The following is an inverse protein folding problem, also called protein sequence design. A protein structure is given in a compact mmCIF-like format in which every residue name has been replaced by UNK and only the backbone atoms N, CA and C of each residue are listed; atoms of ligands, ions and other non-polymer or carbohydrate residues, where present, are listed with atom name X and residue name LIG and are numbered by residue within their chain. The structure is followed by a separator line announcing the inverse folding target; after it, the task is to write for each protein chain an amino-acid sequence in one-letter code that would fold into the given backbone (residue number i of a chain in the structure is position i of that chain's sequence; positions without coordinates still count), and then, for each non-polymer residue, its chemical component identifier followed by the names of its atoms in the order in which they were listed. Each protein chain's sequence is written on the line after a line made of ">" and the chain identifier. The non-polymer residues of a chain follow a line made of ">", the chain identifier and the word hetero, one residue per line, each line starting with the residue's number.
data_IF_571743114121
#
_entry.id   IF_571743114121
#
_cell.length_a   1.000
_cell.length_b   1.000
_cell.length_c   1.000
_cell.angle_alpha   90.00
_cell.angle_beta   90.00
_cell.angle_gamma   90.00
#
_symmetry.space_group_name_H-M   'P 1'
#
loop_
_entity.id
_entity.type
_entity.pdbx_description
1 polymer ?
#
# COMPACT_ATOMS: atom_id res chain seq x y z
N UNK A 1 18.92 0.45 0.74
CA UNK A 1 18.53 1.99 0.59
C UNK A 1 17.61 2.33 1.76
N UNK A 2 17.64 3.50 2.06
CA UNK A 2 16.17 4.00 2.63
C UNK A 2 15.16 5.16 1.88
N UNK A 3 14.41 5.17 1.25
CA UNK A 3 13.40 6.12 0.64
C UNK A 3 12.52 6.51 1.71
N UNK A 4 12.41 8.14 1.70
CA UNK A 4 12.11 8.88 2.72
C UNK A 4 10.72 9.92 1.60
N UNK A 5 9.30 9.03 1.90
CA UNK A 5 7.92 10.19 1.25
C UNK A 5 8.19 11.88 1.96
N UNK A 6 9.00 12.81 1.11
CA UNK A 6 9.17 14.15 1.77
C UNK A 6 7.70 14.49 1.92
N UNK A 7 7.24 15.04 3.27
CA UNK A 7 6.35 16.16 3.58
C UNK A 7 6.97 17.13 4.68
N UNK A 8 6.50 18.06 4.55
CA UNK A 8 6.38 19.43 5.52
C UNK A 8 7.43 19.15 6.90
N UNK A 9 6.87 18.39 7.86
CA UNK A 9 7.41 18.02 9.35
C UNK A 9 7.36 16.66 9.50
N UNK A 10 8.15 16.51 10.90
CA UNK A 10 8.52 15.06 11.13
C UNK A 10 9.65 14.63 11.21
N UNK A 11 10.25 13.79 12.60
CA UNK A 11 11.53 13.08 13.05
C UNK A 11 12.09 12.78 11.85
N UNK A 12 11.57 11.98 10.80
CA UNK A 12 11.95 10.79 9.68
C UNK A 12 11.88 12.13 8.45
N UNK A 13 11.66 13.20 8.44
CA UNK A 13 12.00 14.72 7.50
C UNK A 13 13.07 14.98 7.65
N UNK A 14 13.14 15.24 9.01
CA UNK A 14 14.37 15.58 9.59
C UNK A 14 15.73 15.56 9.66
N UNK A 15 15.60 13.86 9.67
CA UNK A 15 16.57 12.99 9.71
C UNK A 15 17.12 12.76 8.16
N UNK A 16 15.81 12.78 6.71
CA UNK A 16 15.85 13.25 5.72
C UNK A 16 16.69 14.32 4.77
N UNK A 17 16.80 15.55 5.75
CA UNK A 17 16.84 16.69 5.13
C UNK A 17 18.23 16.69 5.90
N UNK A 18 18.62 16.47 6.95
CA UNK A 18 20.23 16.74 7.54
C UNK A 18 21.02 15.82 7.97
N UNK A 19 20.66 14.16 7.40
CA UNK A 19 21.44 12.95 7.28
C UNK A 19 22.83 13.09 6.46
N UNK A 20 23.95 13.02 6.82
CA UNK A 20 25.28 12.84 6.13
C UNK A 20 25.68 10.99 6.30
N UNK A 21 26.61 10.89 5.23
CA UNK A 21 27.06 9.29 5.28
C UNK A 21 28.01 9.94 6.43
N UNK A 22 27.74 8.40 7.05
CA UNK A 22 28.82 8.51 8.56
C UNK A 22 27.71 8.48 10.03
N UNK A 23 26.39 9.13 9.30
CA UNK A 23 25.08 9.22 10.60
C UNK A 23 25.04 7.69 10.57
N UNK A 24 24.18 7.72 12.05
CA UNK A 24 23.90 6.73 12.81
C UNK A 24 22.31 6.41 13.17
N UNK A 25 21.81 5.72 12.34
CA UNK A 25 20.53 5.25 12.94
C UNK A 25 19.84 4.23 13.55
N UNK A 26 18.57 4.47 14.62
CA UNK A 26 18.52 2.85 14.88
C UNK A 26 16.96 2.83 14.00
N UNK A 27 17.03 1.44 13.56
CA UNK A 27 15.63 0.60 12.92
C UNK A 27 15.52 -0.40 13.92
N UNK A 28 14.27 0.01 14.39
CA UNK A 28 13.15 -0.75 14.51
C UNK A 28 12.84 -1.99 14.07
N UNK A 29 13.21 -2.99 14.15
CA UNK A 29 12.19 -4.67 13.10
C UNK A 29 11.20 -5.13 13.90
N UNK A 30 10.41 -4.54 14.80
CA UNK A 30 9.31 -4.92 15.94
C UNK A 30 8.00 -4.40 15.03
N UNK A 31 7.67 -5.84 14.23
CA UNK A 31 6.33 -5.70 13.34
C UNK A 31 5.67 -6.64 13.83
N UNK A 32 4.55 -6.45 13.82
CA UNK A 32 3.32 -6.98 14.40
C UNK A 32 2.63 -8.05 13.50
N UNK A 33 2.18 -7.31 12.21
CA UNK A 33 1.53 -7.94 11.27
C UNK A 33 2.01 -7.87 9.79
N UNK A 34 3.69 -8.95 9.49
CA UNK A 34 4.30 -8.90 8.65
C UNK A 34 3.10 -9.48 7.73
N UNK A 35 3.31 -8.69 6.46
CA UNK A 35 2.70 -9.52 5.28
C UNK A 35 3.67 -10.50 4.97
N UNK A 36 3.00 -11.94 4.55
CA UNK A 36 3.29 -13.20 4.57
C UNK A 36 2.50 -13.28 3.33
N UNK A 37 3.11 -13.64 1.93
CA UNK A 37 2.79 -13.79 0.55
C UNK A 37 1.70 -15.11 0.78
N UNK A 38 0.85 -15.01 -0.17
CA UNK A 38 -0.04 -16.37 0.21
C UNK A 38 0.51 -17.65 -0.63
N UNK A 39 0.34 -18.88 -0.12
CA UNK A 39 0.47 -20.22 -0.53
C UNK A 39 -0.65 -21.26 -0.46
N UNK A 40 -0.81 -21.57 -1.34
CA UNK A 40 -0.29 -21.23 -2.86
C UNK A 40 -0.94 -19.92 -3.39
N UNK A 41 -0.12 -19.62 -4.25
CA UNK A 41 -0.68 -17.67 -4.75
C UNK A 41 -2.20 -17.78 -5.18
N UNK A 42 -3.03 -16.68 -4.98
CA UNK A 42 -4.39 -16.55 -5.81
C UNK A 42 -4.40 -16.68 -6.88
N UNK A 43 -5.41 -15.90 -7.83
CA UNK A 43 -5.31 -15.95 -9.41
C UNK A 43 -4.93 -14.44 -9.64
N UNK A 44 -5.31 -13.63 -8.53
CA UNK A 44 -4.73 -12.38 -8.36
C UNK A 44 -4.49 -11.73 -7.67
N UNK A 45 -3.98 -10.31 -7.52
CA UNK A 45 -4.07 -9.28 -6.43
C UNK A 45 -5.02 -8.10 -6.67
N UNK A 46 -5.84 -7.53 -5.60
CA UNK A 46 -6.18 -6.39 -5.73
C UNK A 46 -5.20 -5.43 -4.49
N UNK A 47 -4.81 -4.54 -4.66
CA UNK A 47 -3.98 -3.75 -3.68
C UNK A 47 -4.49 -2.69 -3.67
N UNK A 48 -4.33 -1.74 -2.27
CA UNK A 48 -4.49 -0.63 -2.01
C UNK A 48 -3.66 0.15 -1.24
N UNK A 49 -3.13 0.96 -1.90
CA UNK A 49 -2.04 2.13 -1.30
C UNK A 49 -2.08 3.61 -1.37
N UNK A 50 -1.08 3.97 -1.05
CA UNK A 50 -1.12 5.84 -1.12
C UNK A 50 0.89 5.72 -1.07
N UNK A 51 1.37 7.12 -1.22
CA UNK A 51 2.56 6.87 -1.48
C UNK A 51 3.43 6.57 0.23
N UNK A 52 2.95 6.86 1.03
CA UNK A 52 3.42 5.83 2.04
C UNK A 52 3.62 4.61 2.51
N UNK A 53 3.30 3.47 1.68
CA UNK A 53 2.68 2.39 1.70
C UNK A 53 3.21 1.83 0.25
N UNK A 54 3.11 2.82 -1.00
CA UNK A 54 4.22 2.16 -2.06
C UNK A 54 5.17 1.82 -2.18
N UNK A 55 6.04 1.89 -0.84
CA UNK A 55 7.51 1.36 -1.51
C UNK A 55 7.05 -0.10 -1.15
N UNK A 56 6.52 -0.93 0.17
CA UNK A 56 5.70 -2.07 0.04
C UNK A 56 5.41 -2.76 -0.87
N UNK A 57 4.36 -2.08 -1.80
CA UNK A 57 3.40 -2.66 -3.18
C UNK A 57 4.73 -2.59 -3.94
N UNK A 58 5.80 -2.08 -3.86
CA UNK A 58 6.63 -2.16 -4.80
C UNK A 58 7.61 -3.44 -4.74
N UNK A 59 7.96 -3.54 -3.32
CA UNK A 59 8.22 -4.94 -3.25
C UNK A 59 7.30 -6.32 -3.40
N UNK A 60 6.11 -5.38 -2.60
CA UNK A 60 5.43 -7.40 -3.10
C UNK A 60 5.47 -7.58 -4.25
N UNK A 61 5.02 -6.79 -5.27
CA UNK A 61 4.72 -6.97 -7.13
C UNK A 61 6.17 -7.34 -7.30
N UNK A 62 7.36 -6.59 -7.03
CA UNK A 62 8.57 -7.64 -7.67
C UNK A 62 8.83 -8.69 -7.24
N UNK A 63 7.86 -9.50 -6.69
CA UNK A 63 8.12 -11.01 -5.95
C UNK A 63 6.85 -11.91 -7.15
N UNK A 64 6.06 -11.20 -7.37
CA UNK A 64 5.01 -11.94 -8.12
C UNK A 64 5.34 -12.37 -9.25
N UNK A 65 4.82 -13.58 -9.88
CA UNK A 65 4.99 -14.30 -11.08
C UNK A 65 4.73 -13.18 -12.01
N UNK A 66 5.06 -13.28 -13.59
CA UNK A 66 4.98 -12.49 -14.69
C UNK A 66 3.45 -12.57 -15.10
N UNK A 67 2.99 -13.80 -14.81
CA UNK A 67 1.64 -13.92 -15.52
C UNK A 67 0.40 -13.41 -14.30
N UNK A 68 0.87 -12.94 -13.14
CA UNK A 68 -0.18 -12.87 -12.06
C UNK A 68 -0.56 -11.69 -12.39
N UNK A 69 -2.18 -11.29 -12.75
CA UNK A 69 -2.99 -9.86 -12.58
C UNK A 69 -2.74 -9.40 -10.97
N UNK A 70 -2.57 -8.37 -10.94
CA UNK A 70 -2.88 -7.16 -10.17
C UNK A 70 -3.14 -5.93 -10.51
N UNK A 71 -4.27 -5.60 -9.70
CA UNK A 71 -5.21 -3.95 -10.11
C UNK A 71 -4.49 -3.17 -8.55
N UNK A 72 -3.96 -2.54 -8.91
CA UNK A 72 -3.70 -1.21 -7.70
C UNK A 72 -3.97 0.11 -8.18
N UNK A 73 -5.21 0.36 -7.06
CA UNK A 73 -5.50 1.74 -6.48
C UNK A 73 -4.61 2.48 -5.65
N UNK A 74 -4.45 3.46 -5.97
CA UNK A 74 -3.30 4.57 -5.19
C UNK A 74 -4.09 5.71 -5.16
N UNK A 75 -4.18 6.13 -3.52
CA UNK A 75 -4.69 7.33 -3.12
C UNK A 75 -3.31 8.49 -3.61
N UNK A 76 -4.02 9.88 -4.26
CA UNK A 76 -2.92 10.77 -4.67
C UNK A 76 -3.76 11.85 -3.43
N UNK A 77 -2.20 12.30 -2.92
CA UNK A 77 -2.68 13.57 -2.22
C UNK A 77 -2.01 14.74 -2.18
N UNK A 78 -0.83 14.75 -3.02
CA UNK A 78 -0.38 15.86 -3.26
C UNK A 78 0.21 15.81 -4.76
N UNK A 79 0.14 17.22 -5.62
CA UNK A 79 0.87 16.71 -6.58
C UNK A 79 1.87 16.27 -7.30
N UNK A 80 2.34 15.69 -8.20
CA UNK A 80 3.45 15.30 -8.19
C UNK A 80 3.68 13.52 -7.77
N UNK A 81 2.52 13.31 -7.16
CA UNK A 81 2.13 11.96 -6.53
C UNK A 81 2.49 10.79 -7.30
N UNK A 82 1.58 11.14 -8.70
CA UNK A 82 2.15 10.08 -9.69
C UNK A 82 3.38 10.31 -10.43
N UNK A 83 3.68 10.83 -9.69
CA UNK A 83 5.26 10.68 -10.65
C UNK A 83 6.31 9.72 -10.01
N UNK A 84 5.85 9.60 -8.63
CA UNK A 84 6.78 8.21 -7.66
C UNK A 84 7.21 7.20 -8.40
N UNK A 85 8.02 6.67 -8.77
CA UNK A 85 8.66 5.05 -9.43
C UNK A 85 7.52 3.98 -8.54
N UNK A 86 6.93 3.47 -9.76
CA UNK A 86 6.58 2.41 -9.54
C UNK A 86 6.91 1.01 -10.37
N UNK A 87 7.13 -0.22 -9.92
CA UNK A 87 7.68 -1.48 -10.35
C UNK A 87 7.08 -1.93 -11.60
N UNK A 88 7.72 -2.02 -12.21
CA UNK A 88 7.15 -2.91 -13.79
C UNK A 88 6.83 -4.42 -13.40
N UNK A 89 5.74 -4.37 -14.09
CA UNK A 89 5.14 -5.72 -14.17
C UNK A 89 4.46 -5.83 -15.00
N UNK A 90 4.26 -7.09 -15.69
CA UNK A 90 3.68 -7.14 -17.29
C UNK A 90 1.78 -6.82 -17.09
N UNK A 91 1.22 -7.81 -16.10
CA UNK A 91 0.15 -7.13 -15.67
C UNK A 91 -0.34 -6.70 -14.42
N UNK A 92 0.72 -5.73 -14.32
CA UNK A 92 -0.22 -4.37 -13.42
C UNK A 92 -0.83 -3.68 -14.05
N UNK A 93 -1.80 -3.41 -13.30
CA UNK A 93 -2.97 -2.14 -13.96
C UNK A 93 -3.00 -1.09 -12.47
N UNK A 94 -2.65 -0.04 -12.73
CA UNK A 94 -1.93 0.67 -11.44
C UNK A 94 -3.24 2.25 -12.00
N UNK A 95 -3.89 2.33 -10.71
CA UNK A 95 -4.71 3.65 -11.44
C UNK A 95 -4.73 4.99 -9.86
N UNK A 96 -3.92 6.14 -10.27
CA UNK A 96 -4.18 6.99 -9.52
C UNK A 96 -5.71 7.87 -9.32
N UNK A 97 -5.96 7.81 -7.86
CA UNK A 97 -7.38 8.92 -7.87
C UNK A 97 -7.06 9.57 -6.88
N UNK A 98 -7.57 10.61 -6.53
CA UNK A 98 -7.84 11.70 -5.46
C UNK A 98 -7.83 10.88 -4.07
N UNK A 99 -7.22 10.80 -2.66
CA UNK A 99 -7.34 10.36 -1.82
C UNK A 99 -8.77 10.43 -1.21
N UNK A 100 -9.09 11.33 -1.03
CA UNK A 100 -10.27 11.50 -0.33
C UNK A 100 -11.60 10.14 -1.13
N UNK A 101 -11.58 10.09 -2.42
CA UNK A 101 -12.61 9.66 -3.77
C UNK A 101 -12.02 7.63 -3.42
N UNK A 102 -10.77 7.18 -2.88
CA UNK A 102 -10.29 5.75 -2.68
C UNK A 102 -11.58 5.27 -2.50
N UNK A 103 -11.83 5.00 -1.49
CA UNK A 103 -13.17 3.97 -0.85
C UNK A 103 -14.49 3.78 -2.62
N UNK A 104 -14.97 5.25 -2.25
CA UNK A 104 -15.89 5.40 -3.45
C UNK A 104 -15.14 4.26 -4.72
N UNK A 105 -14.26 4.80 -5.15
CA UNK A 105 -13.44 4.56 -6.34
C UNK A 105 -13.29 3.07 -6.36
N UNK A 106 -12.78 2.29 -5.55
CA UNK A 106 -12.53 0.84 -5.40
C UNK A 106 -13.98 0.08 -5.15
N UNK A 107 -14.70 1.08 -4.55
CA UNK A 107 -16.39 0.32 -4.59
C UNK A 107 -17.16 -0.07 -5.41
N UNK A 108 -17.03 1.41 -6.59
CA UNK A 108 -17.36 1.52 -8.36
C UNK A 108 -16.48 0.32 -8.94
N UNK A 109 -15.12 0.12 -8.90
CA UNK A 109 -14.51 -0.55 -9.63
C UNK A 109 -14.07 -2.28 -8.90
N UNK A 110 -14.70 -2.78 -8.10
CA UNK A 110 -13.99 -4.52 -7.96
C UNK A 110 -15.24 -5.03 -8.64
N UNK A 111 -14.89 -5.25 -9.75
CA UNK A 111 -15.46 -6.53 -10.41
C UNK A 111 -14.43 -7.32 -10.67
N UNK A 112 -15.50 -8.85 -10.88
CA UNK A 112 -14.42 -10.02 -11.22
C UNK A 112 -13.30 -10.79 -10.63
N UNK A 113 -13.00 -10.29 -8.85
CA UNK A 113 -11.81 -10.22 -8.15
C UNK A 113 -12.27 -10.93 -7.47
N UNK A 114 -13.34 -12.37 -7.63
CA UNK A 114 -13.19 -13.73 -7.04
C UNK A 114 -12.13 -14.61 -6.47
N UNK A 115 -11.76 -14.77 -5.63
CA UNK A 115 -10.98 -15.53 -4.85
C UNK A 115 -9.07 -14.67 -5.03
N UNK A 116 -9.71 -13.66 -5.50
CA UNK A 116 -7.94 -12.75 -5.04
C UNK A 116 -7.68 -11.87 -4.17
N UNK A 117 -6.26 -12.13 -3.64
CA UNK A 117 -5.89 -11.05 -2.52
C UNK A 117 -6.23 -9.96 -2.50
N UNK A 118 -6.69 -9.59 -1.15
CA UNK A 118 -7.28 -8.32 -0.73
C UNK A 118 -5.86 -8.19 -0.09
N UNK A 119 -4.85 -6.93 -0.18
CA UNK A 119 -3.89 -5.88 0.34
C UNK A 119 -4.38 -4.43 0.52
N UNK A 120 -4.57 -3.89 1.64
CA UNK A 120 -4.56 -2.22 1.79
C UNK A 120 -4.08 -2.02 2.78
N UNK A 121 -3.22 -0.76 2.40
CA UNK A 121 -2.59 0.06 3.73
C UNK A 121 -2.60 1.35 3.20
N UNK A 122 -3.22 1.82 3.81
CA UNK A 122 -3.53 3.56 3.62
C UNK A 122 -3.99 4.23 5.01
N UNK A 123 -4.04 5.25 5.13
CA UNK A 123 -4.86 5.58 6.62
C UNK A 123 -5.68 4.93 7.01
N UNK A 124 -5.85 4.65 8.54
CA UNK A 124 -6.39 4.07 9.43
C UNK A 124 -8.13 3.93 8.94
N UNK A 125 -8.80 4.97 8.72
CA UNK A 125 -9.98 5.19 8.54
C UNK A 125 -10.53 4.13 7.11
N UNK A 126 -9.62 4.71 6.06
CA UNK A 126 -10.24 3.87 5.19
C UNK A 126 -9.85 2.43 4.88
N UNK A 127 -8.77 2.35 5.43
CA UNK A 127 -8.23 1.16 5.14
C UNK A 127 -9.13 -0.20 6.28
N UNK A 128 -9.95 0.40 7.00
CA UNK A 128 -11.22 -0.19 8.19
C UNK A 128 -12.30 -0.45 6.75
N UNK A 129 -12.55 0.98 5.61
CA UNK A 129 -13.73 0.45 4.98
C UNK A 129 -13.53 -0.53 3.68
N UNK A 130 -12.56 -0.27 3.35
CA UNK A 130 -11.79 -0.26 1.62
C UNK A 130 -11.31 -2.43 2.58
N UNK A 131 -10.87 -2.77 3.46
CA UNK A 131 -10.94 -4.02 4.08
C UNK A 131 -12.28 -4.70 3.85
N UNK A 132 -13.25 -4.48 3.94
CA UNK A 132 -14.31 -4.91 4.28
C UNK A 132 -14.66 -4.88 2.55
N UNK A 133 -14.66 -4.03 1.61
CA UNK A 133 -15.06 -4.01 0.63
C UNK A 133 -13.97 -5.27 -0.39
N UNK A 134 -12.54 -5.49 0.14
CA UNK A 134 -11.85 -6.33 -0.72
C UNK A 134 -12.24 -7.73 -0.39
N UNK A 135 -12.75 -8.13 1.21
CA UNK A 135 -13.34 -9.54 1.85
C UNK A 135 -14.61 -9.60 0.65
N UNK A 136 -15.67 -8.94 0.93
CA UNK A 136 -17.03 -9.03 0.37
C UNK A 136 -16.54 -9.45 -1.47
N UNK A 137 -15.77 -8.62 -2.47
CA UNK A 137 -15.36 -8.45 -3.38
C UNK A 137 -14.45 -9.58 -3.80
N UNK A 138 -13.44 -10.27 -3.19
CA UNK A 138 -12.91 -11.50 -2.90
C UNK A 138 -13.34 -12.85 -2.99
N UNK A 139 -14.57 -12.62 -1.85
CA UNK A 139 -15.08 -13.61 -0.85
C UNK A 139 -14.00 -14.12 0.11
N UNK A 140 -13.21 -13.35 0.11
CA UNK A 140 -12.47 -13.82 1.51
C UNK A 140 -12.81 -13.92 2.69
N UNK A 141 -12.32 -14.61 3.32
CA UNK A 141 -12.79 -14.59 5.01
C UNK A 141 -12.20 -13.95 5.88
N UNK A 142 -12.55 -13.85 7.42
CA UNK A 142 -12.02 -12.65 8.12
C UNK A 142 -10.88 -12.19 8.31
N UNK A 143 -9.68 -13.47 8.15
CA UNK A 143 -8.17 -13.53 8.60
C UNK A 143 -7.41 -13.85 7.11
N UNK A 144 -8.37 -13.79 5.81
CA UNK A 144 -7.37 -13.71 4.70
C UNK A 144 -7.36 -12.44 4.46
N UNK A 145 -6.49 -12.02 3.72
CA UNK A 145 -6.02 -11.01 3.02
C UNK A 145 -5.03 -9.89 3.81
N UNK A 146 -4.22 -8.54 3.68
CA UNK A 146 -3.76 -7.84 4.70
C UNK A 146 -4.45 -6.88 4.62
N UNK A 147 -4.39 -6.02 5.98
CA UNK A 147 -5.01 -4.68 6.13
C UNK A 147 -4.04 -3.85 7.22
N UNK A 148 -3.73 -3.20 7.31
CA UNK A 148 -2.82 -2.21 7.87
C UNK A 148 -3.10 -0.82 7.57
N UNK A 149 -3.59 -0.26 8.60
CA UNK A 149 -3.72 1.55 8.59
C UNK A 149 -2.26 1.59 8.68
N UNK A 150 -0.84 2.49 7.76
CA UNK A 150 0.02 3.15 7.62
C UNK A 150 -0.11 4.28 8.70
N UNK A 151 -1.12 5.01 8.36
CA UNK A 151 -1.43 6.82 9.52
C UNK A 151 -2.26 7.13 9.75
N UNK A 152 -2.83 7.83 10.59
CA UNK A 152 -3.57 8.53 11.07
C UNK A 152 -3.79 9.82 10.60
N UNK A 153 -4.97 10.64 10.15
CA UNK A 153 -4.66 12.02 10.28
C UNK A 153 -4.55 12.98 11.66
N UNK A 154 -3.31 13.95 11.48
CA UNK A 154 -3.32 14.87 12.94
C UNK A 154 -2.42 13.56 14.09
N UNK A 155 -2.20 12.66 13.84
CA UNK A 155 -1.63 11.83 14.58
C UNK A 155 0.24 11.57 14.38
N UNK A 156 1.11 12.13 14.82
CA UNK A 156 2.32 11.32 14.51
C UNK A 156 2.13 9.55 15.15
N UNK A 157 2.79 8.94 14.40
CA UNK A 157 3.10 7.56 14.90
C UNK A 157 4.62 7.54 15.18
N UNK A 158 5.12 7.82 16.69
CA UNK A 158 6.01 8.15 17.70
C UNK A 158 5.96 7.21 18.54
#
# INVERSE_FOLDING_TARGET
>A
DLEFAMHERGYAMDLARTARPGDRVAVSVLTRDDYVQPDPLPPGFVMVADPASLPAVNSIVATLPAELEVRLWLGRQHDGDDELPLVEHPRLQATWVPHAQLTARIAAGLHNVQGWYGWVCVDTAQTRAIKELLRVATGAGKREGHAMGYWTPGRSTG
#
